data_IF_465404915634
#
_entry.id   IF_465404915634
#
_cell.length_a   1.000
_cell.length_b   1.000
_cell.length_c   1.000
_cell.angle_alpha   90.00
_cell.angle_beta   90.00
_cell.angle_gamma   90.00
#
_symmetry.space_group_name_H-M   'P 1'
#
loop_
_entity.id
_entity.type
_entity.pdbx_description
1 polymer ?
#
# COMPACT_ATOMS: atom_id res chain seq x y z
N UNK A 1 12.58 -32.03 -31.23
CA UNK A 1 11.31 -32.56 -30.59
C UNK A 1 10.24 -31.56 -30.48
N UNK A 2 8.85 -31.66 -30.19
CA UNK A 2 8.59 -30.52 -31.03
C UNK A 2 6.77 -30.77 -29.84
N UNK A 3 6.74 -29.58 -29.27
CA UNK A 3 5.59 -29.62 -27.90
C UNK A 3 3.99 -29.87 -28.97
N UNK A 4 3.18 -30.00 -28.51
CA UNK A 4 1.93 -30.18 -28.83
C UNK A 4 0.79 -29.64 -27.59
N UNK A 5 0.45 -28.46 -28.82
CA UNK A 5 -0.46 -27.28 -27.73
C UNK A 5 -1.96 -27.42 -27.66
N UNK A 6 -2.89 -28.34 -26.32
CA UNK A 6 -3.28 -28.44 -26.40
C UNK A 6 -5.06 -27.43 -26.36
N UNK A 7 -5.90 -27.64 -27.06
CA UNK A 7 -6.98 -26.61 -27.41
C UNK A 7 -7.36 -26.22 -26.19
N UNK A 8 -7.66 -24.34 -25.92
CA UNK A 8 -8.05 -23.49 -25.61
C UNK A 8 -9.38 -22.98 -25.82
N UNK A 9 -10.14 -22.08 -25.19
CA UNK A 9 -10.55 -20.81 -24.83
C UNK A 9 -10.42 -19.59 -24.42
N UNK A 10 -10.10 -19.02 -25.45
CA UNK A 10 -9.64 -17.24 -25.57
C UNK A 10 -10.03 -16.25 -24.46
N UNK A 11 -10.37 -15.50 -24.06
CA UNK A 11 -11.11 -14.35 -23.72
C UNK A 11 -11.76 -13.90 -24.57
N UNK A 12 -11.64 -14.07 -25.54
CA UNK A 12 -12.84 -13.56 -26.62
C UNK A 12 -14.23 -14.98 -26.44
N UNK A 13 -13.97 -15.47 -25.80
CA UNK A 13 -14.67 -17.50 -25.42
C UNK A 13 -15.15 -18.03 -26.93
N UNK A 14 -13.42 -17.86 -28.01
CA UNK A 14 -13.41 -18.57 -29.29
C UNK A 14 -12.86 -19.50 -28.72
N UNK A 15 -13.15 -20.89 -29.32
CA UNK A 15 -12.39 -22.59 -29.33
C UNK A 15 -11.54 -22.23 -29.87
N UNK A 16 -9.96 -22.05 -29.91
CA UNK A 16 -8.91 -22.50 -30.45
C UNK A 16 -7.86 -23.72 -30.61
N UNK A 17 -8.38 -24.57 -31.77
CA UNK A 17 -8.02 -25.59 -32.10
C UNK A 17 -6.45 -26.12 -31.38
N UNK A 18 -6.21 -27.33 -30.78
CA UNK A 18 -4.84 -27.55 -30.71
C UNK A 18 -3.72 -27.35 -31.92
N UNK A 19 -2.64 -27.15 -31.42
CA UNK A 19 -1.47 -26.59 -32.83
C UNK A 19 -0.27 -27.64 -32.55
N UNK A 20 0.44 -27.87 -33.24
CA UNK A 20 1.73 -27.86 -32.70
C UNK A 20 2.91 -26.92 -32.92
N UNK A 21 3.87 -26.87 -31.96
CA UNK A 21 4.94 -26.49 -32.28
C UNK A 21 6.26 -26.43 -32.86
N UNK A 22 6.85 -25.80 -33.58
CA UNK A 22 6.87 -24.65 -34.10
C UNK A 22 5.89 -24.60 -35.26
N UNK A 23 5.21 -23.05 -35.52
CA UNK A 23 4.16 -22.71 -36.41
C UNK A 23 5.14 -22.81 -37.35
N UNK A 24 4.12 -23.06 -39.38
CA UNK A 24 4.36 -22.76 -40.51
C UNK A 24 4.95 -21.42 -40.36
N UNK A 25 4.56 -20.49 -39.84
CA UNK A 25 4.84 -19.13 -39.97
C UNK A 25 5.70 -18.92 -38.88
N UNK A 26 5.59 -19.52 -37.94
CA UNK A 26 6.99 -19.25 -36.62
C UNK A 26 8.54 -19.78 -36.75
N UNK A 27 9.29 -19.11 -35.62
CA UNK A 27 10.77 -18.89 -35.30
C UNK A 27 10.26 -20.49 -35.35
N UNK A 28 11.84 -20.91 -35.82
CA UNK A 28 12.14 -22.56 -36.03
C UNK A 28 12.20 -23.35 -34.52
N UNK A 29 12.86 -22.43 -33.20
CA UNK A 29 13.47 -22.25 -32.37
C UNK A 29 11.94 -22.62 -31.48
N UNK A 30 11.23 -22.02 -31.88
CA UNK A 30 9.56 -21.83 -30.89
C UNK A 30 8.90 -23.25 -30.70
N UNK A 31 9.74 -24.24 -30.10
CA UNK A 31 9.55 -25.76 -29.54
C UNK A 31 8.61 -25.95 -28.71
N UNK A 32 8.36 -25.09 -27.81
CA UNK A 32 7.64 -25.05 -26.49
C UNK A 32 6.48 -24.51 -26.51
N UNK A 33 5.34 -25.01 -25.96
CA UNK A 33 4.00 -24.62 -25.63
C UNK A 33 4.38 -23.80 -24.14
N UNK A 34 3.97 -22.21 -24.75
CA UNK A 34 3.79 -21.26 -24.04
C UNK A 34 2.78 -20.53 -22.95
N UNK A 35 2.78 -19.61 -22.35
CA UNK A 35 1.63 -18.44 -22.43
C UNK A 35 0.76 -19.34 -21.23
N UNK A 36 -0.65 -18.84 -21.53
CA UNK A 36 -1.86 -18.68 -20.46
C UNK A 36 -3.17 -19.86 -20.21
N UNK A 37 -3.48 -20.38 -19.83
CA UNK A 37 -4.57 -21.06 -20.32
C UNK A 37 -5.73 -20.85 -21.02
N UNK A 38 -5.81 -19.35 -21.28
CA UNK A 38 -6.79 -18.60 -21.85
C UNK A 38 -5.62 -18.30 -23.34
N UNK A 39 -4.31 -18.18 -23.09
CA UNK A 39 -3.59 -17.90 -24.40
C UNK A 39 -2.96 -18.47 -24.53
N UNK A 40 -2.08 -19.10 -25.27
CA UNK A 40 -0.98 -20.57 -25.76
C UNK A 40 -0.52 -19.82 -26.82
N UNK A 41 0.44 -20.20 -26.90
CA UNK A 41 1.42 -19.45 -28.07
C UNK A 41 2.86 -20.30 -27.77
N UNK A 42 3.33 -20.61 -29.18
CA UNK A 42 4.98 -20.97 -29.45
C UNK A 42 5.98 -20.22 -29.08
N UNK A 43 7.09 -20.59 -27.96
CA UNK A 43 7.96 -19.91 -27.69
C UNK A 43 9.37 -20.98 -27.18
N UNK A 44 10.29 -19.59 -27.37
CA UNK A 44 11.87 -20.87 -27.59
C UNK A 44 12.32 -21.31 -26.09
N UNK A 45 12.10 -20.48 -24.91
CA UNK A 45 12.05 -20.60 -23.50
C UNK A 45 11.38 -21.19 -23.00
N UNK A 46 11.62 -21.89 -22.21
CA UNK A 46 10.93 -23.19 -21.12
C UNK A 46 10.41 -22.44 -19.57
N UNK A 47 11.07 -21.43 -20.13
CA UNK A 47 10.94 -20.96 -18.33
C UNK A 47 9.35 -19.73 -18.17
N UNK A 48 9.15 -19.48 -19.09
CA UNK A 48 7.88 -18.14 -19.53
C UNK A 48 6.35 -18.69 -19.20
N UNK A 49 6.81 -20.12 -18.67
CA UNK A 49 5.27 -20.94 -18.23
C UNK A 49 4.87 -20.00 -17.07
N UNK A 50 3.66 -19.14 -17.09
CA UNK A 50 3.65 -18.42 -15.60
C UNK A 50 1.86 -19.25 -15.37
N UNK A 51 1.71 -20.10 -14.80
CA UNK A 51 -0.10 -21.48 -14.48
C UNK A 51 -0.46 -20.13 -13.82
N UNK A 52 -1.25 -18.88 -14.16
CA UNK A 52 -2.14 -18.25 -13.43
C UNK A 52 -2.62 -17.00 -14.32
N UNK A 53 -3.90 -17.19 -14.52
CA UNK A 53 -4.67 -16.51 -15.35
C UNK A 53 -4.03 -15.05 -15.21
N UNK A 54 -4.22 -14.14 -16.65
CA UNK A 54 -3.57 -12.76 -16.99
C UNK A 54 -4.89 -11.48 -15.78
N UNK A 55 -5.78 -12.40 -15.99
CA UNK A 55 -7.11 -11.49 -14.68
C UNK A 55 -6.32 -11.43 -13.58
N UNK A 56 -5.78 -12.26 -12.85
CA UNK A 56 -5.45 -12.43 -11.46
C UNK A 56 -4.54 -11.92 -11.37
N UNK A 57 -3.35 -11.96 -12.24
CA UNK A 57 -1.99 -10.63 -12.05
C UNK A 57 -2.28 -9.63 -12.22
N UNK A 58 -3.00 -9.39 -13.02
CA UNK A 58 -3.86 -8.10 -12.97
C UNK A 58 -4.75 -7.28 -12.10
N UNK A 59 -5.55 -7.99 -11.19
CA UNK A 59 -6.43 -7.83 -9.89
C UNK A 59 -5.29 -8.69 -8.69
N UNK A 60 -4.21 -9.03 -8.49
CA UNK A 60 -2.89 -8.94 -8.02
C UNK A 60 -2.50 -7.15 -7.58
N UNK A 61 -2.28 -6.93 -9.01
CA UNK A 61 -1.62 -5.28 -9.14
C UNK A 61 -2.74 -4.53 -9.12
N UNK A 62 -3.66 -4.54 -8.79
CA UNK A 62 -4.52 -3.65 -8.68
C UNK A 62 -4.72 -3.31 -6.72
N UNK A 63 -4.53 -4.87 -6.27
CA UNK A 63 -5.17 -4.76 -4.54
C UNK A 63 -3.94 -3.99 -4.23
N UNK A 64 -2.39 -4.69 -4.79
CA UNK A 64 -1.18 -4.38 -4.10
C UNK A 64 -1.20 -2.90 -4.12
N UNK A 65 -1.07 -1.91 -5.26
CA UNK A 65 -1.79 -0.55 -5.35
C UNK A 65 -2.74 0.46 -4.60
N UNK A 66 -3.77 0.15 -4.45
CA UNK A 66 -4.96 0.22 -3.61
C UNK A 66 -4.30 -0.32 -2.28
N UNK A 67 -3.50 -0.79 -1.51
CA UNK A 67 -3.30 -1.35 -0.31
C UNK A 67 -2.02 -0.64 0.13
N UNK A 68 -0.85 -0.33 -0.48
CA UNK A 68 0.25 0.43 -0.41
C UNK A 68 -0.28 1.80 -0.28
N UNK A 69 -1.33 2.45 -1.19
CA UNK A 69 -1.41 3.89 -1.20
C UNK A 69 -2.29 4.17 0.00
N UNK A 70 -3.16 3.36 0.57
CA UNK A 70 -3.56 3.55 1.68
C UNK A 70 -2.99 3.23 3.15
N UNK A 71 -1.80 1.99 2.86
CA UNK A 71 -0.87 2.32 4.33
C UNK A 71 -0.17 3.45 4.19
N UNK A 72 0.32 4.38 2.93
CA UNK A 72 1.11 5.64 2.82
C UNK A 72 0.69 6.26 2.96
N UNK A 73 -0.39 6.35 3.03
CA UNK A 73 -1.84 7.63 3.27
C UNK A 73 -1.88 7.82 4.93
N UNK A 74 -2.19 6.22 5.41
CA UNK A 74 -2.54 6.65 7.20
C UNK A 74 -0.99 6.63 7.86
N UNK A 75 0.11 6.29 7.38
CA UNK A 75 1.76 6.44 7.83
C UNK A 75 1.95 8.09 7.51
N UNK A 76 1.67 8.71 6.65
CA UNK A 76 1.67 10.28 6.27
C UNK A 76 1.28 11.05 7.11
N UNK A 77 -0.35 10.32 7.36
CA UNK A 77 -0.90 11.49 8.08
C UNK A 77 -0.96 11.16 9.62
N UNK A 78 -0.03 10.13 10.13
CA UNK A 78 0.14 10.21 11.33
C UNK A 78 1.94 10.48 11.25
N UNK A 79 2.46 10.84 10.69
CA UNK A 79 3.74 11.71 10.54
C UNK A 79 3.49 13.03 10.55
N UNK A 80 2.16 13.69 9.70
CA UNK A 80 2.03 15.50 9.36
C UNK A 80 1.39 15.23 10.96
N UNK A 81 0.84 14.24 12.01
CA UNK A 81 0.00 14.62 12.91
C UNK A 81 0.92 15.03 14.09
N UNK A 82 1.84 14.10 14.09
CA UNK A 82 3.03 13.92 15.25
C UNK A 82 4.11 15.42 14.82
N UNK A 83 4.16 15.75 13.77
CA UNK A 83 5.20 16.72 13.47
C UNK A 83 4.08 17.95 13.70
N UNK A 84 3.15 17.99 13.56
CA UNK A 84 2.54 19.70 14.06
C UNK A 84 2.23 19.67 15.16
N UNK A 85 1.61 18.40 15.86
CA UNK A 85 1.59 18.44 17.20
C UNK A 85 3.05 18.62 17.64
N UNK A 86 4.53 18.38 17.30
CA UNK A 86 5.76 18.76 18.17
C UNK A 86 5.93 20.23 17.84
N UNK A 87 5.39 20.61 16.39
CA UNK A 87 5.86 22.28 16.16
C UNK A 87 4.98 23.10 17.12
N UNK A 88 3.69 22.41 17.08
CA UNK A 88 2.96 23.31 18.07
C UNK A 88 2.70 23.17 19.53
N UNK A 89 3.83 22.56 19.93
CA UNK A 89 4.43 22.12 21.44
C UNK A 89 5.79 22.95 21.69
N UNK A 90 6.35 22.92 20.42
CA UNK A 90 8.04 23.91 20.43
C UNK A 90 7.61 25.46 19.81
N UNK A 91 6.57 25.92 18.93
CA UNK A 91 6.00 27.01 19.08
C UNK A 91 4.78 27.54 19.87
N UNK A 92 3.94 26.97 20.38
CA UNK A 92 2.99 27.16 21.49
C UNK A 92 3.55 26.38 22.68
N UNK A 93 5.04 26.84 22.94
CA UNK A 93 5.59 27.41 24.08
C UNK A 93 4.55 28.22 24.79
N UNK A 94 3.42 28.30 25.27
CA UNK A 94 3.15 29.14 25.85
C UNK A 94 3.43 29.22 27.53
N UNK A 95 3.83 30.78 27.71
CA UNK A 95 4.25 30.70 29.41
C UNK A 95 2.53 30.97 29.90
N UNK A 96 2.45 29.47 29.78
CA UNK A 96 1.03 29.38 30.52
C UNK A 96 1.02 27.86 30.75
N UNK A 97 1.45 26.83 31.82
CA UNK A 97 1.21 26.04 32.61
C UNK A 97 2.19 25.61 33.48
N UNK A 98 3.16 26.42 33.80
CA UNK A 98 4.18 26.53 34.86
C UNK A 98 3.66 28.24 35.38
N UNK A 99 2.03 28.25 35.94
CA UNK A 99 2.50 27.71 37.75
C UNK A 99 0.81 27.78 38.16
N UNK A 100 0.46 26.63 38.38
CA UNK A 100 -1.03 26.23 39.09
C UNK A 100 -0.73 26.33 40.64
N UNK A 101 -0.13 27.76 40.64
CA UNK A 101 0.67 27.30 42.18
C UNK A 101 0.26 28.78 42.88
N UNK A 102 -0.67 29.82 42.03
CA UNK A 102 -0.70 31.22 42.39
C UNK A 102 -1.96 31.08 43.07
N UNK A 103 -2.59 30.23 43.42
CA UNK A 103 -3.40 30.22 44.28
C UNK A 103 -3.41 29.47 45.56
N UNK A 104 -2.27 29.78 46.09
CA UNK A 104 -2.25 30.09 47.87
C UNK A 104 -1.64 30.67 48.57
N UNK A 105 -1.25 32.15 47.43
CA UNK A 105 -0.74 33.30 48.28
C UNK A 105 -1.83 34.41 48.24
N UNK A 106 -3.10 34.24 47.44
CA UNK A 106 -4.21 35.20 47.58
C UNK A 106 -4.78 34.56 48.83
N UNK A 107 -4.64 33.67 49.65
CA UNK A 107 -5.28 33.21 51.03
C UNK A 107 -4.60 33.61 51.83
N UNK A 108 -3.10 33.50 51.52
CA UNK A 108 -2.41 34.01 52.82
C UNK A 108 -1.99 35.62 52.78
N UNK A 109 -2.13 36.21 51.77
CA UNK A 109 -2.54 37.64 51.13
C UNK A 109 -3.65 38.30 52.24
N UNK A 110 -4.55 37.08 51.92
CA UNK A 110 -6.11 37.75 52.75
C UNK A 110 -5.96 37.99 54.46
N UNK A 111 -5.14 36.72 54.87
CA UNK A 111 -5.38 36.02 56.41
C UNK A 111 -3.98 37.31 57.11
N UNK A 112 -3.02 37.58 56.28
CA UNK A 112 -2.05 38.83 56.88
C UNK A 112 -3.16 39.84 57.11
N UNK A 113 -3.60 40.46 56.05
CA UNK A 113 -4.16 41.93 56.13
C UNK A 113 -5.79 41.76 57.25
N UNK A 114 -5.92 40.67 57.14
CA UNK A 114 -6.54 40.33 58.48
C UNK A 114 -6.42 40.30 60.18
N UNK A 115 -5.34 39.94 59.97
CA UNK A 115 -4.66 40.16 60.93
C UNK A 115 -3.60 41.51 61.66
N UNK A 116 -3.45 42.34 60.47
CA UNK A 116 -3.10 43.71 60.65
C UNK A 116 -3.70 44.74 61.29
N UNK A 117 -5.29 44.28 61.19
CA UNK A 117 -6.28 45.16 60.91
C UNK A 117 -7.19 44.99 62.87
N UNK A 118 -6.71 44.09 63.59
CA UNK A 118 -7.22 43.95 64.59
C UNK A 118 -5.91 44.10 65.98
N UNK A 119 -4.83 44.58 65.74
CA UNK A 119 -4.17 45.41 66.78
C UNK A 119 -3.79 46.33 66.30
#
# INVERSE_FOLDING_TARGET
MSTACSSYVNTDKVLVGSFSCPREDGEADAIYCCGFQDIKYCCDDPNSFFPYEHNYMWWLSIGALIGLSVAAMVLLAFLITVCVLCYLFISKKPRNKLDTGLTLNLEAAGREIRRNSSN
#
